data_IF_562137890395
#
_entry.id   IF_562137890395
#
_cell.length_a   1.000
_cell.length_b   1.000
_cell.length_c   1.000
_cell.angle_alpha   90.00
_cell.angle_beta   90.00
_cell.angle_gamma   90.00
#
_symmetry.space_group_name_H-M   'P 1'
#
loop_
_entity.id
_entity.type
_entity.pdbx_description
1 polymer ?
#
# COMPACT_ATOMS: atom_id res chain seq x y z
N UNK A 1 37.11 -5.41 -4.80
CA UNK A 1 35.80 -4.92 -4.71
C UNK A 1 35.30 -3.47 -5.22
N UNK A 2 34.89 -2.77 -6.67
CA UNK A 2 34.80 -1.62 -6.72
C UNK A 2 34.31 -0.60 -6.01
N UNK A 3 34.36 0.67 -5.64
CA UNK A 3 33.99 1.81 -5.11
C UNK A 3 32.26 1.53 -4.96
N UNK A 4 31.88 2.10 -6.22
CA UNK A 4 30.41 1.50 -6.69
C UNK A 4 29.61 0.46 -5.29
N UNK A 5 30.52 -0.51 -6.13
CA UNK A 5 29.72 -2.09 -5.15
C UNK A 5 29.74 -1.40 -4.00
N UNK A 6 30.24 -1.07 -3.32
CA UNK A 6 30.10 -1.15 -2.10
C UNK A 6 29.76 0.28 -1.45
N UNK A 7 29.30 1.10 -2.08
CA UNK A 7 28.16 2.09 -1.40
C UNK A 7 26.72 1.61 -2.16
N UNK A 8 26.80 1.22 -2.60
CA UNK A 8 25.50 0.34 -3.10
C UNK A 8 25.13 -0.83 -1.99
N UNK A 9 26.31 -1.52 -1.33
CA UNK A 9 25.81 -2.48 -0.44
C UNK A 9 25.59 -1.90 1.02
N UNK A 10 26.29 -1.06 1.42
CA UNK A 10 25.99 -0.28 2.48
C UNK A 10 24.54 0.69 2.46
N UNK A 11 24.56 1.21 1.48
CA UNK A 11 22.92 2.15 1.13
C UNK A 11 21.81 0.57 1.38
N UNK A 12 22.13 -0.36 0.53
CA UNK A 12 20.98 -1.68 0.88
C UNK A 12 21.10 -2.16 2.13
N UNK A 13 22.08 -2.19 3.21
CA UNK A 13 22.02 -2.23 4.44
C UNK A 13 20.71 -1.21 5.45
N UNK A 14 21.41 -0.15 5.13
CA UNK A 14 20.55 0.93 5.41
C UNK A 14 19.36 0.87 5.48
N UNK A 15 19.09 0.89 4.07
CA UNK A 15 17.76 0.86 3.32
C UNK A 15 16.93 -0.47 4.60
N UNK A 16 17.38 -1.86 4.24
CA UNK A 16 16.73 -2.70 4.80
C UNK A 16 16.48 -2.67 6.38
N UNK A 17 17.38 -2.13 6.89
CA UNK A 17 17.58 -1.75 8.12
C UNK A 17 16.23 -0.94 9.35
N UNK A 18 16.19 0.00 8.16
CA UNK A 18 15.05 1.13 8.16
C UNK A 18 13.68 0.03 7.78
N UNK A 19 13.72 -0.83 7.16
CA UNK A 19 12.37 -1.68 6.30
C UNK A 19 11.83 -2.75 7.76
N UNK A 20 13.08 -3.39 8.24
CA UNK A 20 12.65 -4.03 9.17
C UNK A 20 12.43 -3.53 10.70
N UNK A 21 12.67 -2.13 10.98
CA UNK A 21 11.95 -1.70 11.90
C UNK A 21 10.69 -1.39 11.70
N UNK A 22 10.12 -0.73 10.33
CA UNK A 22 8.84 -0.17 9.99
C UNK A 22 8.17 -1.37 9.85
N UNK A 23 8.59 -2.34 9.11
CA UNK A 23 7.27 -3.78 9.07
C UNK A 23 7.03 -4.48 10.22
N UNK A 24 8.01 -4.34 11.70
CA UNK A 24 7.85 -4.71 12.87
C UNK A 24 6.58 -3.86 13.87
N UNK A 25 6.92 -2.88 13.56
CA UNK A 25 6.44 -1.63 14.15
C UNK A 25 5.13 -1.97 13.99
N UNK A 26 4.36 -1.86 12.71
CA UNK A 26 3.04 -2.30 11.89
C UNK A 26 2.42 -3.09 12.52
N UNK A 27 3.18 -4.77 12.29
CA UNK A 27 2.93 -5.84 13.18
C UNK A 27 2.29 -6.22 14.46
N UNK A 28 3.16 -5.23 15.33
CA UNK A 28 3.32 -5.15 16.76
C UNK A 28 1.92 -4.39 17.20
N UNK A 29 1.64 -3.54 16.31
CA UNK A 29 0.36 -2.44 16.21
C UNK A 29 -0.83 -2.82 15.65
N UNK A 30 -0.89 -3.96 15.21
CA UNK A 30 -1.69 -4.53 14.73
C UNK A 30 -2.13 -5.43 15.98
N UNK A 31 -1.19 -6.58 16.40
CA UNK A 31 -1.24 -7.24 17.52
C UNK A 31 -1.65 -6.68 18.66
N UNK A 32 -1.52 -5.28 19.16
CA UNK A 32 -1.64 -4.82 20.77
C UNK A 32 -3.21 -4.85 19.95
N UNK A 33 -3.33 -4.28 18.98
CA UNK A 33 -5.33 -3.70 18.25
C UNK A 33 -6.33 -4.66 18.00
N UNK A 34 -5.61 -5.91 18.06
CA UNK A 34 -6.17 -7.43 17.52
C UNK A 34 -6.87 -7.07 16.06
N UNK A 35 -6.07 -6.37 15.44
CA UNK A 35 -7.02 -6.33 13.93
C UNK A 35 -6.12 -6.49 12.50
N UNK A 36 -6.86 -7.04 11.88
CA UNK A 36 -6.30 -7.38 10.44
C UNK A 36 -5.17 -6.16 9.79
N UNK A 37 -4.02 -6.69 8.86
CA UNK A 37 -3.27 -5.50 8.14
C UNK A 37 -3.96 -5.66 6.52
N UNK A 38 -4.54 -4.50 6.10
CA UNK A 38 -4.62 -4.35 4.54
C UNK A 38 -3.42 -3.40 3.91
N UNK A 39 -3.25 -3.72 3.06
CA UNK A 39 -2.16 -4.11 1.81
C UNK A 39 -2.71 -3.30 0.38
N UNK A 40 -2.27 -2.17 -0.07
CA UNK A 40 -2.79 -1.93 -1.26
C UNK A 40 -2.02 -2.53 -2.26
N UNK A 41 -2.43 -2.97 -3.39
CA UNK A 41 -1.53 -3.71 -4.33
C UNK A 41 -1.38 -2.65 -5.26
N UNK A 42 -0.05 -2.22 -5.50
CA UNK A 42 0.59 -1.43 -6.90
C UNK A 42 0.78 -2.20 -8.07
N UNK A 43 0.09 -3.14 -8.61
CA UNK A 43 0.19 -3.79 -9.84
C UNK A 43 0.51 -3.09 -11.01
N UNK A 44 1.42 -3.04 -11.38
CA UNK A 44 1.80 -2.30 -12.81
C UNK A 44 2.31 -1.05 -13.03
N UNK A 45 2.43 -0.42 -11.37
CA UNK A 45 3.10 0.87 -11.46
C UNK A 45 4.46 1.46 -12.28
N UNK A 46 5.38 0.22 -12.25
CA UNK A 46 6.75 0.32 -12.98
C UNK A 46 6.22 -0.11 -14.75
N UNK A 47 5.38 -0.22 -14.89
CA UNK A 47 4.86 -0.61 -16.64
C UNK A 47 4.63 0.70 -17.15
N UNK A 48 4.26 1.21 -17.19
CA UNK A 48 3.99 2.54 -17.42
C UNK A 48 5.15 4.12 -17.54
N UNK A 49 5.41 4.48 -18.76
CA UNK A 49 6.13 5.66 -18.68
C UNK A 49 5.68 7.02 -17.91
N UNK A 50 6.17 7.52 -17.20
CA UNK A 50 6.21 8.39 -16.35
C UNK A 50 6.86 9.58 -16.19
N UNK A 51 8.06 9.11 -17.29
CA UNK A 51 9.10 10.45 -17.32
C UNK A 51 10.13 10.04 -16.22
N UNK A 52 11.79 10.64 -16.93
CA UNK A 52 12.82 10.17 -16.14
C UNK A 52 12.92 10.70 -14.63
N UNK A 53 12.08 11.14 -14.16
CA UNK A 53 12.30 11.29 -12.85
C UNK A 53 11.50 10.67 -11.76
N UNK A 54 9.98 10.53 -12.34
CA UNK A 54 9.25 9.35 -11.69
C UNK A 54 9.08 7.81 -12.16
N UNK A 55 9.82 7.59 -12.97
CA UNK A 55 10.41 6.37 -13.33
C UNK A 55 11.76 6.31 -12.07
N UNK A 56 12.36 6.64 -11.99
CA UNK A 56 13.66 6.93 -10.86
C UNK A 56 13.51 6.83 -9.10
N UNK A 57 12.17 6.81 -9.04
CA UNK A 57 11.56 7.08 -7.56
C UNK A 57 10.60 5.85 -7.25
N UNK A 58 9.81 5.77 -8.52
CA UNK A 58 8.93 4.31 -8.52
C UNK A 58 10.25 3.03 -8.72
N UNK A 59 11.42 3.01 -9.32
CA UNK A 59 12.08 1.92 -9.31
C UNK A 59 12.76 1.51 -7.97
N UNK A 60 13.11 2.94 -7.23
CA UNK A 60 14.23 2.90 -6.02
C UNK A 60 12.80 2.49 -4.65
N UNK A 61 11.88 2.93 -5.08
CA UNK A 61 10.90 2.67 -4.07
C UNK A 61 10.71 1.27 -3.93
N UNK A 62 11.53 1.18 -1.94
CA UNK A 62 11.05 -1.05 -1.88
C UNK A 62 9.96 -1.05 -1.27
N UNK A 63 8.22 -0.74 -2.18
CA UNK A 63 7.91 -1.14 -1.98
C UNK A 63 7.24 -2.55 -1.33
N UNK A 64 7.32 -3.50 -2.25
CA UNK A 64 7.61 -5.20 -2.54
C UNK A 64 8.32 -5.56 -1.75
N UNK A 65 9.18 -4.81 -1.18
CA UNK A 65 10.17 -5.48 -0.30
C UNK A 65 9.19 -5.53 1.46
N UNK A 66 9.24 -4.30 1.43
CA UNK A 66 8.50 -3.69 2.52
C UNK A 66 6.98 -5.10 2.63
N UNK A 67 6.11 -5.15 1.73
CA UNK A 67 5.14 -5.47 1.90
C UNK A 67 5.42 -7.27 2.33
N UNK A 68 6.90 -7.96 1.80
CA UNK A 68 7.23 -9.15 2.14
C UNK A 68 7.87 -8.85 2.87
N UNK A 69 8.08 -8.45 4.06
CA UNK A 69 8.56 -8.18 5.65
C UNK A 69 7.13 -8.10 6.41
N UNK A 70 5.72 -7.79 5.64
CA UNK A 70 4.81 -7.04 6.31
C UNK A 70 4.25 -8.62 6.68
N UNK A 71 4.41 -9.19 5.61
CA UNK A 71 3.77 -10.68 5.25
C UNK A 71 4.20 -11.90 5.93
N UNK A 72 5.40 -12.13 5.86
CA UNK A 72 5.83 -13.07 6.64
C UNK A 72 6.36 -12.83 8.40
N UNK A 73 6.17 -11.30 8.90
CA UNK A 73 6.34 -11.29 10.33
C UNK A 73 5.21 -11.31 10.75
N UNK A 74 3.45 -11.01 10.07
CA UNK A 74 2.65 -11.03 10.65
C UNK A 74 1.98 -12.13 10.41
N UNK A 75 2.20 -13.23 9.67
CA UNK A 75 2.12 -14.79 9.59
C UNK A 75 2.34 -15.53 11.06
N UNK A 76 3.99 -14.50 11.14
CA UNK A 76 4.75 -15.45 12.62
C UNK A 76 3.91 -15.10 13.92
N UNK A 77 2.87 -14.19 13.63
CA UNK A 77 1.73 -13.69 14.79
C UNK A 77 0.73 -14.11 14.62
N UNK A 78 0.53 -15.25 13.81
CA UNK A 78 -1.05 -15.90 13.38
C UNK A 78 -1.93 -13.93 13.13
N UNK A 79 -1.60 -13.07 12.43
CA UNK A 79 -1.98 -11.92 11.97
C UNK A 79 -2.67 -12.19 10.49
N UNK A 80 -3.60 -11.88 9.95
CA UNK A 80 -4.12 -11.75 8.77
C UNK A 80 -3.49 -10.80 7.86
N UNK A 81 -3.29 -10.94 6.86
CA UNK A 81 -3.09 -9.71 5.77
C UNK A 81 -4.01 -9.76 4.99
N UNK A 82 -4.44 -9.01 4.30
CA UNK A 82 -5.10 -8.73 2.97
C UNK A 82 -4.95 -7.61 2.01
N UNK A 83 -4.47 -8.39 0.78
CA UNK A 83 -4.20 -7.48 -0.33
C UNK A 83 -4.92 -6.76 -1.15
N UNK A 84 -5.75 -5.25 -1.25
CA UNK A 84 -7.25 -5.02 -1.96
C UNK A 84 -6.28 -3.73 -2.97
N UNK A 85 -7.25 -3.91 -3.93
CA UNK A 85 -6.79 -2.83 -5.47
C UNK A 85 -6.94 -1.87 -4.78
N UNK A 86 -5.62 -0.79 -4.98
CA UNK A 86 -5.47 0.36 -4.80
C UNK A 86 -5.97 1.62 -6.25
N UNK A 87 -6.60 0.80 -6.78
CA UNK A 87 -7.31 2.10 -7.77
C UNK A 87 -7.90 2.61 -7.11
N UNK A 88 -8.01 3.73 -7.85
CA UNK A 88 -8.36 5.50 -7.40
C UNK A 88 -9.12 5.75 -5.79
N UNK A 89 -7.91 4.57 -4.99
CA UNK A 89 -8.57 5.38 -3.41
C UNK A 89 -7.49 6.79 -2.93
N UNK A 90 -6.74 6.94 -3.63
CA UNK A 90 -6.03 8.42 -3.51
C UNK A 90 -6.84 9.55 -4.30
N UNK A 91 -8.08 9.08 -5.15
CA UNK A 91 -8.77 10.36 -5.77
C UNK A 91 -10.39 10.25 -5.25
N UNK A 92 -10.66 9.42 -3.93
CA UNK A 92 -12.04 9.18 -3.29
C UNK A 92 -12.11 9.23 -1.71
N UNK A 93 -13.02 10.58 -2.05
CA UNK A 93 -13.35 11.08 -0.71
C UNK A 93 -13.82 9.76 0.43
N UNK A 94 -13.02 9.53 1.41
CA UNK A 94 -13.29 8.56 2.52
C UNK A 94 -14.49 8.70 2.94
N UNK A 95 -15.11 10.45 3.05
CA UNK A 95 -16.34 10.40 3.79
C UNK A 95 -17.44 10.58 2.69
N UNK A 96 -17.72 10.94 1.96
CA UNK A 96 -18.96 11.15 0.32
C UNK A 96 -18.22 10.24 -0.56
N UNK A 97 -17.39 9.63 -0.48
CA UNK A 97 -17.53 8.81 -1.35
C UNK A 97 -17.55 9.37 -3.38
N UNK A 98 -16.97 10.76 -3.09
CA UNK A 98 -17.44 11.23 -4.52
C UNK A 98 -15.52 11.73 -4.97
N UNK A 99 -15.34 12.06 -5.83
CA UNK A 99 -14.13 12.42 -6.56
C UNK A 99 -13.61 14.03 -5.82
N UNK A 100 -12.31 13.87 -5.20
CA UNK A 100 -11.89 14.91 -4.75
C UNK A 100 -10.70 15.46 -5.72
N UNK A 101 -10.15 16.28 -5.26
CA UNK A 101 -9.08 17.21 -5.97
C UNK A 101 -7.49 17.03 -4.92
N UNK A 102 -6.55 17.11 -5.42
CA UNK A 102 -5.17 16.49 -5.05
C UNK A 102 -4.68 17.45 -5.37
N UNK A 103 -4.69 18.98 -4.76
CA UNK A 103 -3.62 20.21 -5.32
C UNK A 103 -2.25 20.25 -4.93
N UNK A 104 -1.68 19.65 -3.85
CA UNK A 104 -0.58 19.17 -4.16
C UNK A 104 -0.24 18.24 -3.19
N UNK A 105 1.19 17.70 -2.78
CA UNK A 105 1.53 16.57 -2.42
C UNK A 105 1.06 16.34 -0.89
N UNK A 106 0.00 15.54 -0.22
CA UNK A 106 -0.11 15.95 1.11
C UNK A 106 -2.23 16.37 1.29
N UNK A 107 -2.11 16.92 0.43
CA UNK A 107 -3.45 17.56 0.93
C UNK A 107 -4.67 17.00 -0.32
N UNK A 108 -5.75 16.31 0.25
CA UNK A 108 -6.99 16.25 -0.40
C UNK A 108 -8.13 16.92 -0.16
N UNK A 109 -8.53 17.71 -0.79
CA UNK A 109 -9.66 18.80 -0.54
C UNK A 109 -11.35 17.54 -1.70
N UNK A 110 -12.10 17.53 -0.69
CA UNK A 110 -13.27 17.23 -1.20
C UNK A 110 -14.15 18.63 -1.86
N UNK A 111 -14.72 18.78 -3.01
CA UNK A 111 -15.67 19.43 -3.44
C UNK A 111 -16.81 19.35 -2.86
N UNK A 112 -17.00 18.23 -2.87
CA UNK A 112 -18.39 17.91 -2.75
C UNK A 112 -19.15 17.95 -1.16
N UNK A 113 -18.58 17.39 -0.35
CA UNK A 113 -18.27 17.85 1.38
C UNK A 113 -17.73 19.04 2.36
N UNK A 114 -16.80 19.75 1.02
CA UNK A 114 -15.88 20.43 1.72
C UNK A 114 -14.29 20.28 2.33
N UNK A 115 -14.92 18.91 3.12
CA UNK A 115 -13.73 18.25 4.01
C UNK A 115 -12.50 18.48 3.11
N UNK A 116 -10.80 18.46 4.26
CA UNK A 116 -9.93 18.64 4.04
C UNK A 116 -9.08 17.77 4.59
N UNK A 117 -8.16 16.69 4.35
CA UNK A 117 -7.48 15.81 5.08
C UNK A 117 -6.05 15.71 3.97
N UNK A 118 -5.15 14.85 5.10
CA UNK A 118 -3.95 14.45 4.27
C UNK A 118 -4.20 13.22 3.50
N UNK A 119 -3.92 13.42 2.53
CA UNK A 119 -4.23 12.51 0.79
C UNK A 119 -3.96 11.32 1.33
N UNK A 120 -2.99 11.17 2.07
CA UNK A 120 -2.18 9.87 2.64
C UNK A 120 -3.13 9.03 3.38
N UNK A 121 -3.98 9.58 4.54
CA UNK A 121 -4.82 9.48 5.64
C UNK A 121 -6.21 9.03 4.76
N UNK A 122 -6.88 9.64 3.66
CA UNK A 122 -7.55 10.17 3.03
C UNK A 122 -7.54 8.44 2.12
N UNK A 123 -6.55 7.84 1.44
CA UNK A 123 -6.09 7.12 0.90
C UNK A 123 -6.19 5.23 1.45
N UNK A 124 -5.37 5.83 2.89
CA UNK A 124 -5.41 4.67 4.20
C UNK A 124 -6.82 4.32 4.25
N UNK A 125 -7.62 5.26 4.97
CA UNK A 125 -8.87 5.04 4.77
C UNK A 125 -9.73 4.39 4.05
N UNK A 126 -9.57 4.62 2.77
CA UNK A 126 -10.21 4.17 1.70
C UNK A 126 -9.55 2.85 1.50
N UNK A 127 -8.78 2.20 1.34
CA UNK A 127 -8.13 0.84 1.70
C UNK A 127 -8.51 -0.24 2.56
N UNK A 128 -9.15 0.50 3.85
CA UNK A 128 -9.48 -0.29 4.72
C UNK A 128 -11.29 -0.42 4.56
N UNK A 129 -11.82 0.40 3.92
CA UNK A 129 -12.96 0.20 3.66
C UNK A 129 -13.36 -0.59 2.61
N UNK A 130 -12.34 -0.71 1.65
CA UNK A 130 -12.25 -1.58 0.62
C UNK A 130 -12.35 -2.95 0.99
N UNK A 131 -11.62 -3.65 1.86
CA UNK A 131 -11.33 -4.80 2.79
C UNK A 131 -12.91 -4.95 3.31
N UNK A 132 -13.18 -4.29 3.57
CA UNK A 132 -14.85 -4.52 4.32
C UNK A 132 -15.62 -4.85 3.04
N UNK A 133 -15.62 -4.72 2.15
CA UNK A 133 -16.29 -5.21 0.81
C UNK A 133 -15.96 -6.54 0.28
N UNK A 134 -14.59 -6.84 0.54
CA UNK A 134 -14.07 -7.70 0.58
C UNK A 134 -14.70 -9.12 1.56
N UNK A 135 -14.65 -8.95 2.73
CA UNK A 135 -15.36 -9.63 4.16
C UNK A 135 -16.74 -10.01 4.01
N UNK A 136 -17.22 -8.98 2.78
CA UNK A 136 -18.89 -9.00 3.55
C UNK A 136 -19.48 -9.99 2.35
N UNK A 137 -18.80 -10.24 1.25
CA UNK A 137 -19.24 -11.19 0.40
C UNK A 137 -19.10 -12.63 0.23
N UNK A 138 -18.18 -13.07 1.64
CA UNK A 138 -18.16 -14.69 1.38
C UNK A 138 -17.88 -14.97 3.26
N UNK A 139 -18.37 -15.40 3.89
CA UNK A 139 -18.04 -15.40 5.20
C UNK A 139 -16.35 -16.48 5.78
N UNK A 140 -15.27 -16.47 3.74
CA UNK A 140 -14.52 -17.10 3.62
C UNK A 140 -13.47 -16.29 3.81
N UNK A 141 -12.44 -16.02 4.35
CA UNK A 141 -11.02 -15.93 3.49
C UNK A 141 -10.74 -16.23 2.51
N UNK A 142 -10.64 -15.20 1.39
CA UNK A 142 -9.83 -15.88 0.38
C UNK A 142 -8.17 -15.70 0.35
N UNK A 143 -7.76 -16.68 1.10
CA UNK A 143 -6.45 -17.39 0.62
C UNK A 143 -6.33 -17.64 -0.69
N UNK A 144 -6.20 -16.25 -1.84
CA UNK A 144 -5.63 -17.05 -3.50
C UNK A 144 -4.74 -16.17 -3.08
N UNK A 145 -3.30 -16.89 -3.44
CA UNK A 145 -2.47 -16.44 -4.20
C UNK A 145 -2.68 -16.09 -5.45
N UNK A 146 -1.64 -15.43 -6.26
CA UNK A 146 -1.34 -15.79 -7.92
C UNK A 146 -2.43 -16.78 -8.71
N UNK A 147 -3.61 -15.72 -9.62
CA UNK A 147 -3.40 -16.34 -10.77
C UNK A 147 -4.47 -15.04 -11.49
N UNK A 148 -4.19 -14.26 -12.35
CA UNK A 148 -3.80 -14.72 -13.84
C UNK A 148 -5.20 -14.10 -14.76
N UNK A 149 -5.65 -13.65 -15.46
CA UNK A 149 -5.96 -13.30 -16.17
C UNK A 149 -7.67 -12.66 -15.65
N UNK A 150 -8.22 -11.52 -16.67
CA UNK A 150 -9.61 -11.31 -16.58
C UNK A 150 -10.46 -10.69 -15.93
N UNK A 151 -10.95 -10.23 -15.80
CA UNK A 151 -12.39 -9.95 -16.70
C UNK A 151 -13.06 -8.70 -16.92
N UNK A 152 -14.02 -8.17 -17.79
CA UNK A 152 -14.48 -7.45 -19.21
C UNK A 152 -14.80 -6.13 -18.06
N UNK A 153 -14.98 -5.42 -18.45
CA UNK A 153 -15.62 -3.63 -17.92
C UNK A 153 -17.32 -4.13 -18.73
N UNK A 154 -17.93 -3.83 -17.71
CA UNK A 154 -19.27 -3.21 -18.10
C UNK A 154 -19.72 -1.70 -17.90
#
# INVERSE_FOLDING_TARGET
>A
MSIIKRIGSTEKRKVNAVLHKISRDIVDEAKEQNAHIVLGELKGIRKSAKGRRMNRIVSNMPYYKLTQMIVYKAEWEGIQVVKVSERYTSKTCHSCGKRGKRPFQGLFVCPHCGMEYNADLNGAINIAKRSLDYTSIDGAVLDTALNSGEVKQC
#
